data_IF_569443430025
#
_entry.id   IF_569443430025
#
_cell.length_a   1.000
_cell.length_b   1.000
_cell.length_c   1.000
_cell.angle_alpha   90.00
_cell.angle_beta   90.00
_cell.angle_gamma   90.00
#
_symmetry.space_group_name_H-M   'P 1'
#
loop_
_entity.id
_entity.type
_entity.pdbx_description
1 polymer ?
#
# COMPACT_ATOMS: atom_id res chain seq x y z
N UNK A 1 -31.53 -28.73 -26.24
CA UNK A 1 -31.28 -28.54 -25.51
C UNK A 1 -30.72 -27.59 -24.40
N UNK A 2 -31.51 -26.84 -23.40
CA UNK A 2 -30.87 -25.71 -22.70
C UNK A 2 -29.63 -26.04 -21.67
N UNK A 3 -28.93 -25.13 -21.17
CA UNK A 3 -27.70 -24.81 -19.95
C UNK A 3 -26.30 -24.71 -20.02
N UNK A 4 -25.62 -24.06 -20.29
CA UNK A 4 -24.65 -23.33 -18.80
C UNK A 4 -23.98 -23.84 -17.99
N UNK A 5 -22.75 -23.30 -18.22
CA UNK A 5 -21.04 -23.87 -17.35
C UNK A 5 -21.66 -22.84 -16.69
N UNK A 6 -20.85 -23.45 -14.92
CA UNK A 6 -21.21 -23.11 -13.65
C UNK A 6 -20.07 -23.42 -13.68
N UNK A 7 -18.97 -22.39 -12.84
CA UNK A 7 -18.09 -22.68 -11.25
C UNK A 7 -17.89 -20.73 -11.09
N UNK A 8 -18.50 -20.51 -10.35
CA UNK A 8 -18.01 -18.87 -9.71
C UNK A 8 -17.50 -19.03 -8.26
N UNK A 9 -15.85 -19.63 -8.03
CA UNK A 9 -15.81 -19.61 -6.97
C UNK A 9 -15.42 -18.17 -6.14
N UNK A 10 -16.42 -18.02 -5.70
CA UNK A 10 -16.28 -16.83 -4.55
C UNK A 10 -15.22 -17.39 -3.25
N UNK A 11 -14.14 -16.30 -3.12
CA UNK A 11 -12.77 -16.14 -1.94
C UNK A 11 -14.42 -15.94 -0.75
N UNK A 12 -14.10 -17.00 0.05
CA UNK A 12 -14.79 -16.42 1.61
C UNK A 12 -13.57 -16.07 2.83
N UNK A 13 -13.41 -14.85 2.87
CA UNK A 13 -12.14 -14.72 3.89
C UNK A 13 -13.01 -14.68 5.45
N UNK A 14 -12.47 -16.05 5.78
CA UNK A 14 -12.38 -16.08 7.68
C UNK A 14 -11.71 -14.71 8.47
N UNK A 15 -12.85 -14.69 9.21
CA UNK A 15 -12.59 -13.61 10.09
C UNK A 15 -12.82 -14.17 11.61
N UNK A 16 -10.83 -14.17 12.14
CA UNK A 16 -10.81 -14.80 13.48
C UNK A 16 -10.31 -13.26 14.00
N UNK A 17 -11.03 -13.47 15.29
CA UNK A 17 -11.48 -12.77 16.34
C UNK A 17 -10.21 -12.52 17.80
N UNK A 18 -10.74 -11.61 18.25
CA UNK A 18 -10.13 -11.56 19.57
C UNK A 18 -8.54 -11.24 19.91
N UNK A 19 -7.94 -9.58 20.79
CA UNK A 19 -8.23 -9.99 21.73
C UNK A 19 -7.57 -8.68 22.27
N UNK A 20 -7.89 -7.67 22.98
CA UNK A 20 -7.83 -6.59 24.07
C UNK A 20 -7.43 -6.79 25.00
N UNK A 21 -6.05 -5.83 25.10
CA UNK A 21 -5.12 -5.96 26.55
C UNK A 21 -4.24 -4.71 26.47
N UNK A 22 -4.90 -3.92 27.68
CA UNK A 22 -4.46 -2.29 27.95
C UNK A 22 -3.09 -2.85 28.88
N UNK A 23 -1.88 -1.69 28.61
CA UNK A 23 -1.40 -1.64 29.54
C UNK A 23 -0.51 0.20 29.06
N UNK A 24 -0.63 0.51 30.41
CA UNK A 24 -0.57 2.44 30.62
C UNK A 24 1.11 2.95 30.89
N UNK A 25 1.45 3.96 30.85
CA UNK A 25 2.57 4.62 31.73
C UNK A 25 3.56 4.74 31.49
N UNK A 26 4.83 5.80 30.91
CA UNK A 26 5.03 7.01 31.45
C UNK A 26 5.98 7.56 30.56
N UNK A 27 5.80 9.12 30.33
CA UNK A 27 6.87 10.30 30.01
C UNK A 27 8.29 9.80 29.94
N UNK A 28 9.03 10.72 29.25
CA UNK A 28 9.97 11.50 29.12
C UNK A 28 10.38 11.83 27.67
N UNK A 29 10.69 12.74 26.35
CA UNK A 29 11.17 14.18 26.35
C UNK A 29 11.90 14.31 25.12
N UNK A 30 11.56 15.42 24.79
CA UNK A 30 12.19 16.46 23.85
C UNK A 30 13.32 16.04 22.21
N UNK A 31 12.92 16.76 21.40
CA UNK A 31 13.74 17.35 20.19
C UNK A 31 14.50 16.58 18.80
N UNK A 32 14.67 16.62 17.95
CA UNK A 32 14.80 16.53 16.65
C UNK A 32 16.02 17.61 16.55
N UNK A 33 16.59 17.67 15.24
CA UNK A 33 16.30 16.90 14.00
C UNK A 33 17.97 17.16 13.61
N UNK A 34 17.88 16.16 12.35
CA UNK A 34 19.38 16.51 11.39
C UNK A 34 18.86 15.92 9.76
N UNK A 35 18.65 16.71 8.95
CA UNK A 35 19.18 16.86 7.70
C UNK A 35 20.40 16.43 7.06
N UNK A 36 20.34 15.67 5.95
CA UNK A 36 21.65 15.00 5.44
C UNK A 36 21.72 14.99 3.79
N UNK A 37 21.41 15.83 3.54
CA UNK A 37 21.31 15.66 1.79
C UNK A 37 23.13 14.63 1.13
N UNK A 38 22.89 14.00 0.74
CA UNK A 38 24.24 13.50 -0.45
C UNK A 38 23.85 12.94 -1.53
N UNK A 39 23.96 14.22 -2.55
CA UNK A 39 24.07 13.87 -4.13
C UNK A 39 24.71 12.71 -4.72
N UNK A 40 24.68 12.03 -5.53
CA UNK A 40 25.44 11.29 -7.02
C UNK A 40 24.94 11.33 -8.15
N UNK A 41 25.27 11.12 -8.96
CA UNK A 41 25.09 11.97 -10.73
C UNK A 41 25.18 10.62 -11.68
N UNK A 42 24.68 10.44 -12.46
CA UNK A 42 25.00 9.73 -13.65
C UNK A 42 24.48 8.29 -13.61
N UNK A 43 24.14 7.25 -14.59
CA UNK A 43 22.99 7.80 -15.63
C UNK A 43 21.90 6.31 -16.48
N UNK A 44 21.10 6.81 -16.74
CA UNK A 44 20.43 5.93 -17.41
C UNK A 44 18.75 6.86 -18.00
N UNK A 45 18.23 7.04 -18.94
CA UNK A 45 17.41 7.54 -19.62
C UNK A 45 15.75 6.69 -19.24
N UNK A 46 15.15 7.19 -18.55
CA UNK A 46 13.87 6.99 -18.38
C UNK A 46 13.05 7.71 -17.39
N UNK A 47 12.40 8.04 -17.78
CA UNK A 47 11.23 9.68 -17.53
C UNK A 47 10.89 9.39 -15.70
N UNK A 48 11.88 9.91 -14.74
CA UNK A 48 11.64 9.80 -13.77
C UNK A 48 10.79 10.43 -13.01
N UNK A 49 9.14 9.67 -12.73
CA UNK A 49 8.29 9.70 -12.63
C UNK A 49 8.34 10.45 -10.94
N UNK A 50 9.15 11.20 -10.51
CA UNK A 50 9.51 12.33 -9.04
C UNK A 50 9.02 11.24 -7.86
N UNK A 51 8.24 10.58 -7.82
CA UNK A 51 7.33 10.25 -6.47
C UNK A 51 8.08 8.24 -5.85
N UNK A 52 9.01 7.74 -6.76
CA UNK A 52 8.74 6.85 -6.75
C UNK A 52 10.21 6.82 -5.30
N UNK A 53 9.46 6.20 -4.10
CA UNK A 53 10.60 5.54 -2.96
C UNK A 53 10.74 4.43 -2.30
N UNK A 54 11.15 4.06 -1.55
CA UNK A 54 11.84 2.71 -0.85
C UNK A 54 11.72 2.43 0.26
N UNK A 55 11.03 1.56 0.83
CA UNK A 55 10.36 1.32 2.48
C UNK A 55 12.07 0.74 3.19
N UNK A 56 11.97 0.52 4.14
CA UNK A 56 12.47 -0.15 5.05
C UNK A 56 13.37 -1.60 4.47
N UNK A 57 11.74 -2.29 4.23
CA UNK A 57 12.05 -3.81 3.73
C UNK A 57 12.30 -3.84 2.08
N UNK A 58 12.77 -2.26 1.62
CA UNK A 58 13.52 -2.76 -0.17
C UNK A 58 12.04 -2.10 -0.74
N UNK A 59 11.01 -2.18 -0.91
CA UNK A 59 9.72 -2.34 -1.02
C UNK A 59 9.87 -0.54 -1.71
N UNK A 60 9.21 -0.68 -3.40
CA UNK A 60 9.01 0.39 -4.02
C UNK A 60 7.35 0.50 -3.52
N UNK A 61 7.49 2.33 -3.35
CA UNK A 61 6.00 3.09 -2.40
C UNK A 61 6.55 4.25 -3.45
N UNK A 62 4.98 4.35 -3.50
CA UNK A 62 4.42 6.07 -4.16
C UNK A 62 3.62 6.78 -3.08
N UNK A 63 3.75 8.15 -2.82
CA UNK A 63 3.13 8.63 -1.70
C UNK A 63 1.97 9.45 -2.50
N UNK A 64 0.90 9.29 -1.87
CA UNK A 64 -0.63 9.29 -2.32
C UNK A 64 -0.72 10.99 -1.46
N UNK A 65 -0.81 10.85 -0.10
CA UNK A 65 -0.71 11.75 0.62
C UNK A 65 0.58 12.00 1.75
N UNK A 66 0.53 12.61 3.16
CA UNK A 66 1.25 12.27 4.06
C UNK A 66 0.94 11.38 4.80
N UNK A 67 -0.34 10.69 4.90
CA UNK A 67 -0.71 9.59 5.51
C UNK A 67 -1.15 8.11 4.60
N UNK A 68 -1.04 8.01 3.39
CA UNK A 68 -1.52 7.43 2.34
C UNK A 68 -0.20 7.07 1.61
N UNK A 69 -0.11 5.31 1.16
CA UNK A 69 0.87 4.99 0.31
C UNK A 69 0.67 4.10 -0.70
N UNK A 70 0.76 3.93 -1.85
CA UNK A 70 0.85 2.36 -2.43
C UNK A 70 2.63 1.90 -2.52
N UNK A 71 2.13 0.78 -2.34
CA UNK A 71 3.39 0.11 -2.06
C UNK A 71 3.81 -1.45 -3.36
N UNK A 72 4.64 -1.33 -4.03
CA UNK A 72 4.86 -2.33 -4.79
C UNK A 72 5.08 -3.68 -3.68
N UNK A 73 4.74 -4.53 -3.33
CA UNK A 73 4.52 -5.99 -2.25
C UNK A 73 4.96 -6.92 -3.10
N UNK A 74 4.68 -8.06 -2.22
CA UNK A 74 4.93 -9.49 -2.70
C UNK A 74 4.08 -10.41 -1.89
N UNK A 75 3.23 -11.27 -1.87
CA UNK A 75 2.19 -11.97 -0.82
C UNK A 75 3.43 -12.73 -0.62
N UNK A 76 3.40 -13.83 0.40
CA UNK A 76 4.24 -15.38 0.86
C UNK A 76 4.41 -16.14 -0.06
N UNK A 77 3.16 -16.35 -1.12
CA UNK A 77 3.25 -17.09 -2.07
C UNK A 77 4.73 -16.26 -3.40
N UNK A 78 5.24 -15.24 -2.90
CA UNK A 78 6.16 -14.99 -4.08
C UNK A 78 5.68 -13.85 -5.30
N UNK A 79 4.23 -13.70 -5.32
CA UNK A 79 3.92 -13.05 -6.51
C UNK A 79 3.35 -11.24 -6.05
N UNK A 80 3.91 -11.07 -6.96
CA UNK A 80 3.47 -9.48 -6.82
C UNK A 80 2.38 -8.75 -6.74
N UNK A 81 2.38 -7.55 -5.74
CA UNK A 81 0.83 -6.85 -5.08
C UNK A 81 0.82 -5.45 -4.99
N UNK A 82 -0.37 -5.19 -5.07
CA UNK A 82 -0.19 -3.71 -4.85
C UNK A 82 -1.08 -3.64 -4.04
N UNK A 83 -0.09 -3.05 -2.38
CA UNK A 83 -0.80 -2.48 -1.49
C UNK A 83 -1.04 -0.76 -1.20
N UNK A 84 -2.86 -0.82 -1.16
CA UNK A 84 -2.98 1.03 -0.83
C UNK A 84 -3.44 1.12 0.79
N UNK A 85 -2.62 1.78 1.39
CA UNK A 85 -2.67 1.72 2.66
C UNK A 85 -2.43 3.17 3.76
N UNK A 86 -3.11 3.12 4.34
CA UNK A 86 -2.47 4.33 5.34
C UNK A 86 -1.82 3.93 6.48
N UNK A 87 -0.67 5.02 6.79
CA UNK A 87 0.26 4.91 7.87
C UNK A 87 0.06 5.79 8.82
N UNK A 88 0.17 5.42 10.21
CA UNK A 88 0.08 6.64 11.10
C UNK A 88 1.29 6.52 12.00
N UNK A 89 1.34 7.46 12.98
CA UNK A 89 2.69 7.44 13.78
C UNK A 89 2.41 6.71 14.90
N UNK A 90 3.12 5.96 15.84
CA UNK A 90 3.04 5.96 16.93
C UNK A 90 4.55 5.45 17.63
N UNK A 91 4.81 5.72 18.84
CA UNK A 91 6.08 6.06 19.36
C UNK A 91 7.25 6.56 18.41
N UNK A 92 6.96 7.44 17.59
CA UNK A 92 7.74 7.77 16.31
C UNK A 92 7.86 7.24 15.20
N UNK A 93 7.63 5.91 14.84
CA UNK A 93 7.59 4.67 14.35
C UNK A 93 6.34 4.79 13.12
N UNK A 94 6.85 5.06 11.74
CA UNK A 94 5.56 4.99 11.04
C UNK A 94 4.99 3.56 11.02
N UNK A 95 4.14 2.70 11.07
CA UNK A 95 3.25 1.92 11.16
C UNK A 95 2.43 1.83 10.15
N UNK A 96 1.73 0.55 9.67
CA UNK A 96 0.74 0.39 8.34
C UNK A 96 -0.52 0.35 9.43
N UNK A 97 -1.72 0.93 9.10
CA UNK A 97 -3.02 1.21 9.43
C UNK A 97 -4.21 -0.12 8.08
N UNK A 98 -5.30 0.84 8.16
CA UNK A 98 -6.38 0.64 7.30
C UNK A 98 -5.80 0.84 5.73
N UNK A 99 -5.93 -0.13 5.08
CA UNK A 99 -5.72 -0.64 3.81
C UNK A 99 -6.08 -2.00 3.09
N UNK A 100 -6.05 -2.24 1.99
CA UNK A 100 -5.66 -3.18 1.24
C UNK A 100 -5.17 -4.00 0.18
N UNK A 101 -4.69 -5.00 0.03
CA UNK A 101 -3.15 -5.22 -0.98
C UNK A 101 -4.09 -6.20 -2.07
N UNK A 102 -4.41 -5.80 -2.79
CA UNK A 102 -4.64 -6.00 -4.41
C UNK A 102 -3.49 -7.08 -4.65
N UNK A 103 -4.12 -8.39 -5.57
CA UNK A 103 -3.29 -9.26 -6.26
C UNK A 103 -3.26 -8.26 -7.55
N UNK A 104 -2.25 -9.01 -8.36
CA UNK A 104 -2.45 -8.47 -9.94
C UNK A 104 -2.99 -8.56 -10.69
N UNK A 105 -4.18 -9.76 -10.81
CA UNK A 105 -5.18 -9.35 -11.54
C UNK A 105 -6.45 -9.09 -11.13
N UNK A 106 -6.41 -8.60 -9.47
CA UNK A 106 -7.45 -7.60 -9.15
C UNK A 106 -6.95 -6.12 -9.75
N UNK A 107 -5.56 -5.71 -9.45
CA UNK A 107 -4.83 -4.55 -10.13
C UNK A 107 -5.40 -4.39 -11.27
N UNK A 108 -4.72 -5.57 -12.50
CA UNK A 108 -5.10 -5.16 -13.66
C UNK A 108 -6.90 -5.01 -13.86
N UNK A 109 -7.60 -5.76 -13.04
CA UNK A 109 -9.35 -5.23 -13.95
C UNK A 109 -9.56 -3.86 -12.78
N UNK A 110 -8.96 -3.68 -11.94
CA UNK A 110 -9.31 -1.83 -11.48
C UNK A 110 -8.71 -1.19 -12.30
N UNK A 111 -7.32 -1.35 -13.32
CA UNK A 111 -7.20 -0.23 -14.45
C UNK A 111 -7.98 -0.03 -15.37
N UNK A 112 -8.39 -1.55 -15.97
CA UNK A 112 -9.72 -1.82 -16.84
C UNK A 112 -10.78 -0.89 -16.93
N UNK A 113 -11.49 -0.30 -15.32
CA UNK A 113 -12.17 0.52 -14.81
C UNK A 113 -11.97 1.38 -14.88
N UNK A 114 -10.79 2.03 -15.01
CA UNK A 114 -9.75 3.69 -14.29
C UNK A 114 -11.00 4.49 -15.49
N UNK A 115 -11.24 4.55 -16.81
CA UNK A 115 -11.96 5.27 -17.90
C UNK A 115 -13.09 5.82 -17.13
N UNK A 116 -14.21 4.86 -16.90
CA UNK A 116 -15.31 4.49 -16.01
C UNK A 116 -15.52 5.70 -14.84
N UNK A 117 -14.54 4.93 -13.99
CA UNK A 117 -14.43 5.15 -12.49
C UNK A 117 -14.02 7.12 -12.57
N UNK A 118 -13.07 7.43 -13.34
CA UNK A 118 -12.55 8.73 -13.89
C UNK A 118 -13.79 9.53 -14.65
N UNK A 119 -14.59 8.85 -15.65
CA UNK A 119 -15.68 9.39 -15.83
C UNK A 119 -16.71 9.93 -14.76
N UNK A 120 -17.26 8.72 -14.03
CA UNK A 120 -18.18 9.12 -12.84
C UNK A 120 -17.77 9.82 -11.76
N UNK A 121 -16.74 10.33 -11.26
CA UNK A 121 -16.01 11.29 -10.69
C UNK A 121 -15.57 13.03 -10.78
N UNK A 122 -16.54 13.03 -12.09
CA UNK A 122 -16.27 14.41 -12.89
C UNK A 122 -18.14 14.76 -13.13
N UNK A 123 -18.73 14.53 -12.25
CA UNK A 123 -20.10 14.70 -11.72
C UNK A 123 -19.78 15.81 -10.91
#
# INVERSE_FOLDING_TARGET
>A
MSESPKDDTAYEPKNDSSSEEEVEISKTVEKAPSRNSKKRKATDDTPETSNTLKDAKGNVYYQLSSKRRVTITKFSSGEKAVDLREWYQKDGEYKPGKGICLPKAQWEALVELLPEINQALQK
#
